data_IF_234642182313
#
_entry.id   IF_234642182313
#
_cell.length_a   1.000
_cell.length_b   1.000
_cell.length_c   1.000
_cell.angle_alpha   90.00
_cell.angle_beta   90.00
_cell.angle_gamma   90.00
#
_symmetry.space_group_name_H-M   'P 1'
#
loop_
_entity.id
_entity.type
_entity.pdbx_description
1 polymer ?
#
# COMPACT_ATOMS: atom_id res chain seq x y z
N UNK A 1 -28.60 15.04 7.66
CA UNK A 1 -27.60 14.89 6.68
C UNK A 1 -27.07 13.88 6.57
N UNK A 2 -26.99 13.17 5.34
CA UNK A 2 -25.84 12.35 4.81
C UNK A 2 -24.61 12.72 4.52
N UNK A 3 -23.31 12.01 5.62
CA UNK A 3 -22.18 12.72 4.75
C UNK A 3 -21.51 11.57 4.25
N UNK A 4 -22.24 10.83 2.88
CA UNK A 4 -21.59 9.69 2.70
C UNK A 4 -21.05 10.09 1.40
N UNK A 5 -21.23 11.30 0.75
CA UNK A 5 -21.45 11.58 -0.82
C UNK A 5 -19.60 12.80 -1.21
N UNK A 6 -18.70 11.90 -0.08
CA UNK A 6 -17.22 12.33 -0.84
C UNK A 6 -16.72 11.54 -1.55
N UNK A 7 -17.38 11.63 -2.83
CA UNK A 7 -16.33 11.03 -4.30
C UNK A 7 -15.14 11.30 -4.34
N UNK A 8 -14.36 10.16 -3.98
CA UNK A 8 -13.03 10.35 -3.92
C UNK A 8 -12.48 10.46 -5.29
N UNK A 9 -11.59 11.57 -5.35
CA UNK A 9 -11.16 12.08 -7.08
C UNK A 9 -10.55 11.06 -7.71
N UNK A 10 -11.09 10.93 -8.58
CA UNK A 10 -10.23 9.80 -9.51
C UNK A 10 -9.72 10.60 -10.54
N UNK A 11 -8.61 10.15 -10.76
CA UNK A 11 -7.56 10.96 -12.64
C UNK A 11 -7.77 10.05 -13.06
N UNK A 12 -8.78 10.45 -14.41
CA UNK A 12 -8.65 9.36 -15.75
C UNK A 12 -7.30 9.37 -16.59
N UNK A 13 -6.82 10.18 -16.82
CA UNK A 13 -5.59 10.70 -17.12
C UNK A 13 -4.71 12.04 -16.62
N UNK A 14 -3.40 11.63 -16.21
CA UNK A 14 -2.78 12.30 -15.67
C UNK A 14 -1.28 12.26 -16.96
N UNK A 15 -0.87 13.21 -17.49
CA UNK A 15 -0.06 13.52 -18.43
C UNK A 15 1.52 12.61 -17.92
N UNK A 16 1.82 11.56 -18.32
CA UNK A 16 3.20 11.05 -17.72
C UNK A 16 3.07 10.35 -16.67
N UNK A 17 1.84 9.70 -16.07
CA UNK A 17 1.71 8.99 -14.79
C UNK A 17 0.79 7.87 -14.91
N UNK A 18 1.09 6.56 -15.24
CA UNK A 18 -0.06 5.64 -15.78
C UNK A 18 -0.88 5.49 -14.27
N UNK A 19 -2.08 5.10 -14.79
CA UNK A 19 -2.33 4.03 -13.82
C UNK A 19 -3.68 2.61 -14.32
N UNK A 20 -3.67 2.25 -14.05
CA UNK A 20 -4.35 0.61 -14.47
C UNK A 20 -6.13 1.13 -13.74
N UNK A 21 -6.78 1.85 -14.47
CA UNK A 21 -8.32 2.32 -13.80
C UNK A 21 -9.37 0.87 -13.88
N UNK A 22 -8.74 -0.65 -14.39
CA UNK A 22 -9.48 -1.20 -14.68
C UNK A 22 -9.44 -2.28 -13.34
N UNK A 23 -7.98 -1.70 -12.85
CA UNK A 23 -7.71 -2.47 -11.38
C UNK A 23 -7.70 -1.69 -10.12
N UNK A 24 -8.65 -0.28 -10.68
CA UNK A 24 -9.14 0.54 -9.30
C UNK A 24 -7.86 1.30 -9.22
N UNK A 25 -6.89 1.40 -10.16
CA UNK A 25 -6.21 2.66 -10.14
C UNK A 25 -6.46 3.93 -10.13
N UNK A 26 -5.46 5.26 -9.79
CA UNK A 26 -5.94 6.30 -9.96
C UNK A 26 -6.94 7.04 -8.89
N UNK A 27 -6.58 6.40 -7.49
CA UNK A 27 -6.97 7.01 -6.16
C UNK A 27 -5.99 7.11 -5.71
N UNK A 28 -6.36 8.00 -4.39
CA UNK A 28 -5.20 8.10 -3.72
C UNK A 28 -4.99 7.30 -2.61
N UNK A 29 -3.86 7.09 -1.87
CA UNK A 29 -4.30 5.72 -1.09
C UNK A 29 -4.56 6.38 0.48
N UNK A 30 -5.70 6.20 0.93
CA UNK A 30 -6.08 6.53 2.55
C UNK A 30 -5.27 6.28 3.39
N UNK A 31 -4.90 7.50 4.23
CA UNK A 31 -3.64 7.31 5.74
C UNK A 31 -4.67 6.40 6.68
N UNK A 32 -4.20 5.31 7.26
CA UNK A 32 -4.94 5.03 8.76
C UNK A 32 -3.60 4.71 9.42
N UNK A 33 -3.69 4.63 10.81
CA UNK A 33 -2.63 4.00 12.13
C UNK A 33 -2.85 2.67 11.75
N UNK A 34 -1.38 2.25 11.93
CA UNK A 34 -0.89 0.69 11.90
C UNK A 34 -0.12 0.37 13.16
N UNK A 35 -0.64 -0.72 13.64
CA UNK A 35 0.48 -1.15 14.62
C UNK A 35 2.07 -2.39 14.21
N UNK A 36 2.75 -1.67 14.12
CA UNK A 36 3.52 -3.10 13.57
C UNK A 36 3.57 -4.41 14.66
N UNK A 37 3.42 -5.51 13.65
CA UNK A 37 2.96 -6.73 14.88
C UNK A 37 4.47 -7.79 14.94
N UNK A 38 5.83 -6.98 13.85
CA UNK A 38 6.74 -7.68 14.03
C UNK A 38 7.80 -6.35 14.28
N UNK A 39 9.05 -6.91 14.78
CA UNK A 39 9.97 -5.59 14.76
C UNK A 39 10.41 -5.56 16.51
N UNK A 40 10.81 -4.57 16.76
CA UNK A 40 10.86 -4.00 17.68
C UNK A 40 10.47 -3.03 18.31
N UNK A 41 9.74 -2.40 17.51
CA UNK A 41 8.66 -1.09 17.69
C UNK A 41 7.44 -1.86 17.80
N UNK A 42 6.69 -1.35 18.88
CA UNK A 42 5.14 -1.03 18.93
C UNK A 42 4.51 -0.50 19.04
N UNK A 43 5.25 1.01 18.78
CA UNK A 43 4.49 2.18 18.59
C UNK A 43 3.33 2.45 17.68
N UNK A 44 2.24 3.03 17.32
CA UNK A 44 1.35 3.20 16.53
C UNK A 44 2.23 4.32 15.52
N UNK A 45 2.39 4.26 14.10
CA UNK A 45 2.54 4.98 12.91
C UNK A 45 1.46 5.32 12.07
N UNK A 46 1.71 6.09 11.09
CA UNK A 46 1.14 6.18 10.08
C UNK A 46 1.75 5.26 8.75
N UNK A 47 0.21 4.89 8.50
CA UNK A 47 0.64 3.67 6.89
C UNK A 47 1.08 4.14 5.95
N UNK A 48 1.31 5.75 6.24
CA UNK A 48 2.81 6.33 4.79
C UNK A 48 3.50 6.52 5.34
N UNK A 49 4.01 6.24 6.59
CA UNK A 49 5.37 6.04 7.01
C UNK A 49 5.92 4.54 7.02
N UNK A 50 4.84 3.50 7.51
CA UNK A 50 5.60 2.10 6.84
C UNK A 50 5.39 2.17 5.43
N UNK A 51 4.81 2.55 4.38
CA UNK A 51 5.01 2.51 2.86
C UNK A 51 5.90 2.74 2.74
N UNK A 52 6.53 4.44 2.79
CA UNK A 52 7.61 4.94 2.34
C UNK A 52 8.54 5.82 2.79
N UNK A 53 8.83 5.33 4.27
CA UNK A 53 9.95 5.64 4.83
C UNK A 53 11.27 4.27 4.77
N UNK A 54 12.40 4.97 4.28
CA UNK A 54 13.26 4.66 3.77
C UNK A 54 13.50 3.45 2.92
N UNK A 55 12.22 3.33 1.74
CA UNK A 55 12.33 2.45 1.10
C UNK A 55 13.03 2.73 -0.35
N UNK A 56 13.44 1.71 -1.20
CA UNK A 56 14.21 2.58 -2.38
C UNK A 56 13.28 1.68 -3.47
N UNK A 57 12.61 1.02 -3.50
CA UNK A 57 11.41 1.03 -4.90
C UNK A 57 10.77 2.01 -5.60
N UNK A 58 10.78 2.18 -6.64
CA UNK A 58 10.12 3.22 -7.42
C UNK A 58 8.41 3.10 -7.37
N UNK A 59 7.90 1.93 -6.83
CA UNK A 59 6.67 1.36 -6.64
C UNK A 59 6.62 0.50 -5.42
N UNK A 60 5.71 0.96 -4.51
CA UNK A 60 5.56 0.30 -3.05
C UNK A 60 4.64 -0.99 -3.33
N UNK A 61 4.23 -2.05 -3.02
CA UNK A 61 4.06 -2.98 -2.93
C UNK A 61 3.16 -3.30 -1.27
N UNK A 62 1.69 -3.09 -1.02
CA UNK A 62 1.24 -2.97 -0.02
C UNK A 62 0.09 -4.47 -0.61
N UNK A 63 0.05 -5.31 0.39
CA UNK A 63 -0.60 -6.32 0.61
C UNK A 63 -1.78 -6.71 1.83
N UNK A 64 -3.15 -6.52 1.35
CA UNK A 64 -3.71 -6.38 2.46
C UNK A 64 -4.50 -8.34 2.56
N UNK A 65 -4.93 -8.41 4.01
CA UNK A 65 -5.30 -9.47 4.18
C UNK A 65 -6.17 -9.32 5.64
N UNK A 66 -7.07 -9.76 5.80
CA UNK A 66 -8.18 -9.59 6.64
C UNK A 66 -7.51 -9.92 7.88
N UNK A 67 -7.19 -10.97 7.86
CA UNK A 67 -6.42 -11.64 9.07
C UNK A 67 -4.99 -12.17 9.75
N UNK A 68 -4.49 -12.34 10.42
CA UNK A 68 -2.86 -12.19 10.60
C UNK A 68 -2.40 -13.76 9.80
N UNK A 69 -3.24 -14.59 10.31
CA UNK A 69 -2.61 -15.95 9.26
C UNK A 69 -2.40 -16.01 8.00
N UNK A 70 -3.32 -15.09 7.59
CA UNK A 70 -3.37 -15.14 6.19
C UNK A 70 -2.11 -14.50 5.44
N UNK A 71 -1.40 -13.61 6.31
CA UNK A 71 0.06 -12.78 5.72
C UNK A 71 1.01 -13.60 5.18
N UNK A 72 1.16 -15.10 5.79
CA UNK A 72 2.36 -16.17 5.12
C UNK A 72 1.91 -16.35 3.68
N UNK A 73 0.81 -16.58 3.84
CA UNK A 73 0.40 -17.43 2.19
C UNK A 73 0.31 -16.19 1.19
N UNK A 74 0.18 -15.09 1.54
CA UNK A 74 -0.49 -13.64 0.96
C UNK A 74 1.36 -13.43 0.28
N UNK A 75 2.31 -13.44 1.39
CA UNK A 75 3.38 -13.42 1.41
C UNK A 75 4.21 -14.68 0.13
N UNK A 76 3.93 -15.49 -0.04
CA UNK A 76 4.26 -16.51 -0.36
C UNK A 76 3.57 -16.00 -2.35
N UNK A 77 2.88 -16.19 -2.48
CA UNK A 77 1.68 -15.22 -3.61
C UNK A 77 3.02 -14.22 -4.49
N UNK A 78 3.49 -13.08 -3.51
CA UNK A 78 4.43 -12.64 -3.91
C UNK A 78 6.04 -12.97 -4.69
N UNK A 79 6.62 -14.01 -4.20
CA UNK A 79 7.59 -14.13 -4.44
C UNK A 79 8.04 -14.13 -5.89
N UNK A 80 9.15 -13.87 -6.18
CA UNK A 80 10.15 -13.72 -7.35
C UNK A 80 8.89 -12.14 -8.36
N UNK A 81 8.51 -11.39 -7.57
CA UNK A 81 7.47 -10.31 -8.04
C UNK A 81 8.67 -9.07 -8.32
N UNK A 82 9.91 -8.82 -7.75
CA UNK A 82 10.54 -8.06 -7.52
C UNK A 82 11.71 -8.42 -9.19
N UNK A 83 11.52 -9.51 -9.70
CA UNK A 83 12.20 -10.14 -10.71
C UNK A 83 11.35 -9.57 -11.88
N UNK A 84 10.21 -10.04 -11.54
CA UNK A 84 9.01 -9.51 -12.28
C UNK A 84 9.12 -8.74 -13.07
N UNK A 85 8.95 -7.22 -11.71
CA UNK A 85 9.07 -6.08 -11.86
C UNK A 85 10.49 -5.20 -12.63
N UNK A 86 11.47 -6.32 -13.09
CA UNK A 86 12.57 -5.95 -13.43
C UNK A 86 13.58 -4.77 -12.47
N UNK A 87 12.71 -5.15 -10.98
CA UNK A 87 13.39 -4.00 -9.92
C UNK A 87 12.59 -2.75 -9.50
N UNK A 88 11.55 -2.40 -10.35
CA UNK A 88 10.79 -1.67 -9.99
C UNK A 88 10.39 -1.72 -8.46
N UNK A 89 9.47 -2.75 -8.39
CA UNK A 89 9.33 -3.34 -6.99
C UNK A 89 10.30 -3.69 -6.01
N UNK A 90 10.87 -3.71 -5.03
CA UNK A 90 11.78 -4.55 -3.80
C UNK A 90 10.66 -5.57 -3.07
N UNK A 91 10.29 -6.70 -3.37
CA UNK A 91 9.56 -7.94 -2.60
C UNK A 91 10.03 -7.22 -0.75
N UNK A 92 11.00 -7.52 -0.67
CA UNK A 92 11.60 -7.30 0.89
C UNK A 92 11.22 -5.88 1.03
N UNK A 93 10.27 -5.27 0.75
CA UNK A 93 9.85 -3.95 1.01
C UNK A 93 9.01 -3.88 0.87
N UNK A 94 8.03 -4.62 0.83
CA UNK A 94 6.80 -4.76 0.55
C UNK A 94 6.24 -5.46 2.10
N UNK A 95 4.67 -4.64 2.34
CA UNK A 95 4.18 -4.49 3.78
C UNK A 95 2.90 -5.16 3.95
N UNK A 96 2.79 -6.15 4.64
CA UNK A 96 1.65 -6.64 4.62
C UNK A 96 0.55 -5.84 6.47
N UNK A 97 -0.19 -5.13 5.73
CA UNK A 97 -1.37 -4.79 6.58
C UNK A 97 -2.50 -5.57 6.92
N UNK A 98 -2.90 -6.11 8.13
CA UNK A 98 -3.81 -6.88 8.52
C UNK A 98 -4.92 -5.47 8.97
N UNK A 99 -6.26 -5.90 8.65
CA UNK A 99 -7.52 -5.79 8.59
C UNK A 99 -8.15 -6.13 9.83
N UNK A 100 -7.45 -6.57 10.63
CA UNK A 100 -8.36 -6.98 12.24
C UNK A 100 -7.17 -6.16 13.72
N UNK A 101 -7.99 -5.45 14.42
CA UNK A 101 -7.66 -4.63 15.20
C UNK A 101 -7.40 -5.58 15.72
N UNK A 102 -7.52 -6.86 16.39
CA UNK A 102 -7.48 -7.71 17.64
C UNK A 102 -6.14 -8.67 16.93
N UNK A 103 -5.68 -8.72 15.55
CA UNK A 103 -4.27 -9.39 15.46
C UNK A 103 -3.02 -8.94 16.26
N UNK A 104 -2.28 -10.01 17.15
CA UNK A 104 -1.06 -9.45 17.62
C UNK A 104 0.12 -10.50 17.23
N UNK A 105 1.47 -10.11 17.64
CA UNK A 105 2.41 -10.41 17.55
C UNK A 105 2.38 -12.03 17.43
N UNK A 106 1.79 -12.71 17.95
CA UNK A 106 1.55 -14.45 18.21
C UNK A 106 0.92 -14.64 16.82
N UNK A 107 0.21 -14.10 16.72
CA UNK A 107 -0.58 -14.67 15.06
C UNK A 107 0.38 -14.57 13.67
N UNK A 108 1.71 -13.53 13.86
CA UNK A 108 2.49 -13.49 12.39
C UNK A 108 3.96 -14.19 12.72
N UNK A 109 4.00 -15.07 13.87
CA UNK A 109 5.28 -15.97 13.71
C UNK A 109 5.89 -16.26 12.71
N UNK A 110 7.20 -16.53 12.66
CA UNK A 110 8.13 -16.47 11.57
C UNK A 110 8.19 -15.69 10.15
N UNK A 111 7.42 -14.40 10.62
CA UNK A 111 7.69 -13.16 9.41
C UNK A 111 8.76 -12.49 9.66
N UNK A 112 9.82 -12.87 9.18
CA UNK A 112 11.16 -11.99 10.09
C UNK A 112 11.60 -11.01 9.07
N UNK A 113 11.31 -10.81 7.54
CA UNK A 113 11.94 -9.91 6.75
C UNK A 113 11.14 -9.01 5.99
N UNK A 114 9.60 -9.26 6.29
CA UNK A 114 8.74 -8.10 5.83
C UNK A 114 7.80 -7.69 7.13
N UNK A 115 7.85 -6.28 6.98
CA UNK A 115 7.02 -4.95 7.80
C UNK A 115 5.60 -5.84 7.79
N UNK A 116 4.98 -6.26 8.98
CA UNK A 116 3.89 -7.01 8.97
C UNK A 116 2.80 -5.74 10.41
N UNK A 117 2.34 -5.17 9.76
CA UNK A 117 1.53 -4.52 10.64
C UNK A 117 -0.29 -4.66 10.36
N UNK A 118 -0.58 -4.51 12.01
CA UNK A 118 -2.55 -4.08 11.30
C UNK A 118 -2.69 -3.01 11.82
N UNK A 119 -4.17 -2.42 11.28
CA UNK A 119 -5.38 -1.32 11.66
C UNK A 119 -4.88 -0.89 13.06
N UNK A 120 -4.67 0.32 13.36
CA UNK A 120 -5.01 0.87 14.58
C UNK A 120 -6.03 1.60 15.37
N UNK A 121 -6.81 1.26 15.84
CA UNK A 121 -8.07 2.38 16.19
C UNK A 121 -7.51 3.64 16.82
N UNK A 122 -8.58 4.77 16.40
CA UNK A 122 -8.34 5.95 16.84
C UNK A 122 -7.68 6.49 18.73
N UNK A 123 -8.46 5.16 19.41
CA UNK A 123 -7.95 4.98 20.96
C UNK A 123 -6.45 4.79 21.09
N UNK A 124 -6.16 3.72 20.57
CA UNK A 124 -4.36 3.37 20.38
C UNK A 124 -3.32 4.50 20.02
N UNK A 125 -4.05 5.50 19.11
CA UNK A 125 -3.49 6.77 18.47
C UNK A 125 -3.23 7.91 20.13
N UNK A 126 -4.22 7.77 20.07
CA UNK A 126 -4.48 9.18 21.64
C UNK A 126 -3.60 8.41 22.50
N UNK A 127 -3.65 6.83 22.71
CA UNK A 127 -2.55 6.55 23.87
C UNK A 127 -1.23 6.54 23.60
N UNK A 128 -0.82 6.82 22.57
CA UNK A 128 0.71 6.98 21.89
C UNK A 128 1.14 8.62 22.15
N UNK A 129 1.85 8.96 23.22
CA UNK A 129 2.30 10.19 23.89
C UNK A 129 3.02 10.51 22.33
N UNK A 130 3.97 10.19 21.47
CA UNK A 130 4.70 10.27 20.58
C UNK A 130 4.39 10.89 19.78
N UNK A 131 3.03 10.25 19.63
CA UNK A 131 2.20 10.70 17.86
C UNK A 131 0.92 11.47 18.29
N UNK A 132 0.47 11.21 19.41
CA UNK A 132 -1.07 12.42 19.92
C UNK A 132 -0.53 13.30 20.72
N UNK A 133 0.87 13.62 21.14
CA UNK A 133 1.03 14.45 22.45
C UNK A 133 0.23 15.85 21.72
N UNK A 134 0.01 16.34 22.50
CA UNK A 134 -0.92 17.32 21.97
C UNK A 134 -1.78 18.00 20.44
N UNK A 135 -1.82 16.75 20.41
CA UNK A 135 -2.81 16.65 18.91
C UNK A 135 -4.09 16.33 19.31
N UNK A 136 -4.96 17.13 18.79
CA UNK A 136 -6.78 16.93 18.93
C UNK A 136 -6.88 15.10 18.60
N UNK A 137 -7.81 14.94 19.43
CA UNK A 137 -8.04 13.24 18.98
C UNK A 137 -9.06 13.64 17.85
N UNK A 138 -8.50 12.12 16.88
CA UNK A 138 -9.12 12.09 16.03
C UNK A 138 -11.09 12.21 15.59
N UNK A 139 -11.66 12.97 15.21
CA UNK A 139 -12.89 12.86 14.86
C UNK A 139 -12.99 12.45 13.74
N UNK A 140 -14.13 11.08 13.70
CA UNK A 140 -14.65 10.30 12.57
C UNK A 140 -13.36 9.45 11.94
N UNK A 141 -12.39 9.01 12.33
CA UNK A 141 -11.78 8.03 12.34
C UNK A 141 -12.30 6.92 11.81
N UNK A 142 -11.90 6.15 10.69
CA UNK A 142 -11.98 5.04 10.16
C UNK A 142 -11.23 3.96 9.80
N UNK A 143 -10.59 3.13 10.49
CA UNK A 143 -9.94 2.58 10.71
C UNK A 143 -9.33 1.33 9.42
N UNK A 144 -10.75 0.99 9.17
CA UNK A 144 -10.53 0.14 7.62
C UNK A 144 -11.21 0.89 6.24
N UNK A 145 -10.78 2.35 6.53
CA UNK A 145 -10.97 3.43 5.50
C UNK A 145 -9.88 2.86 4.13
N UNK A 146 -8.83 1.99 4.12
CA UNK A 146 -8.39 1.42 2.96
C UNK A 146 -9.10 0.38 2.64
N UNK A 147 -9.59 -0.44 2.79
CA UNK A 147 -10.98 -1.52 2.61
C UNK A 147 -12.23 -0.84 2.07
N UNK A 148 -12.13 -0.02 2.43
CA UNK A 148 -13.93 0.73 2.27
C UNK A 148 -13.89 1.44 1.23
N UNK A 149 -12.79 2.30 0.59
CA UNK A 149 -12.31 2.60 -0.51
C UNK A 149 -11.49 1.97 -1.65
N UNK A 150 -11.45 1.01 -1.22
CA UNK A 150 -10.69 0.03 -2.28
C UNK A 150 -11.70 -1.42 -2.50
N UNK A 151 -12.05 -2.33 -3.01
CA UNK A 151 -12.69 -3.49 -3.73
C UNK A 151 -12.26 -4.28 -2.72
N UNK A 152 -13.23 -4.95 -1.89
CA UNK A 152 -13.17 -5.75 -0.78
C UNK A 152 -12.07 -7.14 -0.83
N UNK A 153 -12.57 -7.56 -2.36
CA UNK A 153 -11.18 -8.81 -2.97
C UNK A 153 -10.04 -8.44 -2.97
N UNK A 154 -9.39 -7.13 -3.03
CA UNK A 154 -8.35 -6.66 -3.19
C UNK A 154 -7.11 -6.84 -2.00
N UNK A 155 -6.64 -7.49 -2.47
CA UNK A 155 -4.97 -8.32 -1.77
C UNK A 155 -3.52 -7.06 -1.91
N UNK A 156 -3.23 -7.11 -3.06
CA UNK A 156 -2.08 -6.78 -3.60
C UNK A 156 -2.36 -5.06 -4.29
N UNK A 157 -1.80 -4.04 -3.46
CA UNK A 157 -2.12 -2.59 -4.21
C UNK A 157 -0.29 -1.95 -4.41
N UNK A 158 -0.10 -1.60 -5.24
CA UNK A 158 1.05 -1.24 -6.35
C UNK A 158 0.26 0.42 -5.86
N UNK A 159 1.30 1.03 -5.33
CA UNK A 159 1.43 2.49 -4.62
C UNK A 159 2.89 3.39 -5.67
N UNK A 160 2.75 4.37 -5.96
CA UNK A 160 3.42 5.24 -6.56
C UNK A 160 4.28 6.03 -5.40
N UNK A 161 5.49 6.66 -5.77
CA UNK A 161 5.97 7.78 -4.50
C UNK A 161 5.30 9.11 -4.32
N UNK A 162 4.09 9.55 -4.92
CA UNK A 162 3.12 10.44 -5.10
C UNK A 162 2.08 9.71 -4.00
N UNK A 163 1.75 8.46 -3.30
CA UNK A 163 0.72 8.06 -2.76
C UNK A 163 -0.65 7.57 -3.90
N UNK A 164 -0.13 7.82 -4.91
CA UNK A 164 -1.76 7.06 -6.07
C UNK A 164 -1.06 5.60 -6.21
N UNK A 165 -2.24 5.01 -5.89
CA UNK A 165 -2.67 3.51 -6.64
C UNK A 165 -2.33 3.37 -7.83
N UNK A 166 -1.40 2.68 -8.24
CA UNK A 166 -1.51 2.55 -9.68
C UNK A 166 -2.18 1.42 -10.07
N UNK A 167 -2.24 0.39 -9.15
CA UNK A 167 -3.63 -0.94 -9.66
C UNK A 167 -3.31 -1.28 -8.19
N UNK A 168 -4.84 -2.05 -7.93
CA UNK A 168 -4.98 -2.70 -7.16
C UNK A 168 -6.17 -4.06 -7.41
N UNK A 169 -4.86 -5.12 -6.71
CA UNK A 169 -5.19 -6.02 -7.73
C UNK A 169 -5.65 -7.23 -6.84
N UNK A 170 -6.75 -8.25 -7.10
CA UNK A 170 -7.14 -9.34 -6.01
C UNK A 170 -6.12 -10.82 -6.12
N UNK A 171 -5.41 -11.05 -7.04
CA UNK A 171 -4.52 -12.17 -7.44
C UNK A 171 -3.39 -12.19 -8.28
N UNK A 172 -2.55 -12.92 -7.99
CA UNK A 172 -1.38 -12.88 -8.74
C UNK A 172 -1.30 -12.54 -10.09
N UNK A 173 -2.56 -13.29 -10.78
CA UNK A 173 -2.54 -12.58 -12.62
C UNK A 173 -2.74 -11.00 -13.19
N UNK A 174 -3.32 -10.75 -12.10
CA UNK A 174 -3.79 -8.90 -11.90
C UNK A 174 -2.66 -8.15 -11.80
N UNK A 175 -1.42 -8.61 -10.65
CA UNK A 175 -0.53 -8.29 -10.43
C UNK A 175 0.69 -8.08 -11.31
N UNK A 176 0.50 -9.47 -11.78
CA UNK A 176 1.65 -9.91 -12.96
C UNK A 176 0.87 -8.68 -13.87
N UNK A 177 0.02 -8.69 -14.62
CA UNK A 177 -0.38 -7.98 -15.87
C UNK A 177 -0.50 -6.42 -15.38
N UNK A 178 0.00 -5.99 -14.76
CA UNK A 178 -0.28 -4.25 -13.98
C UNK A 178 1.21 -4.35 -14.14
N UNK A 179 2.23 -5.29 -13.56
CA UNK A 179 3.54 -5.17 -13.09
C UNK A 179 3.99 -5.09 -14.93
N UNK A 180 3.47 -5.87 -15.78
CA UNK A 180 4.13 -5.69 -17.48
C UNK A 180 3.59 -4.66 -18.13
N UNK A 181 2.37 -3.62 -17.59
CA UNK A 181 1.70 -2.76 -17.98
C UNK A 181 2.98 -1.20 -17.56
N UNK A 182 2.93 -2.01 -16.58
CA UNK A 182 4.39 -0.97 -16.01
C UNK A 182 5.72 -0.67 -16.70
N UNK A 183 6.37 -1.81 -16.45
CA UNK A 183 7.61 -2.12 -17.33
C UNK A 183 7.31 -1.08 -19.00
N UNK A 184 6.30 -1.66 -19.16
CA UNK A 184 6.43 -1.14 -21.24
C UNK A 184 6.15 0.21 -21.23
N UNK A 185 5.34 0.78 -20.04
CA UNK A 185 5.45 2.44 -20.19
C UNK A 185 6.46 2.78 -19.41
N UNK A 186 7.12 2.75 -18.85
CA UNK A 186 9.07 3.38 -18.51
C UNK A 186 9.78 2.63 -19.34
N UNK A 187 9.96 1.83 -20.19
CA UNK A 187 10.67 1.19 -21.43
C UNK A 187 10.29 2.46 -22.80
N UNK A 188 9.03 2.97 -22.90
CA UNK A 188 8.36 3.58 -23.56
C UNK A 188 8.96 5.21 -23.48
N UNK A 189 8.80 5.51 -22.51
CA UNK A 189 9.44 7.12 -21.66
C UNK A 189 10.99 7.11 -22.24
N UNK A 190 11.41 5.80 -21.80
CA UNK A 190 13.08 6.27 -22.25
C UNK A 190 13.39 6.02 -23.62
N UNK A 191 12.38 5.48 -24.62
CA UNK A 191 12.97 5.72 -26.06
C UNK A 191 12.48 6.94 -26.45
N UNK A 192 11.62 7.51 -25.63
CA UNK A 192 11.02 8.93 -26.15
C UNK A 192 11.91 9.60 -26.06
N UNK A 193 12.73 9.30 -25.07
CA UNK A 193 14.05 10.54 -24.43
C UNK A 193 15.33 10.49 -25.15
N UNK A 194 15.66 9.57 -25.69
CA UNK A 194 16.58 9.18 -27.13
C UNK A 194 16.25 9.92 -28.18
N UNK A 195 15.00 10.13 -28.50
CA UNK A 195 15.03 11.12 -29.88
C UNK A 195 14.70 12.81 -29.81
N UNK A 196 14.89 13.17 -28.99
CA UNK A 196 15.28 14.52 -28.78
C UNK A 196 16.29 14.91 -29.82
N UNK A 197 16.26 15.96 -30.95
CA UNK A 197 17.70 16.26 -31.81
C UNK A 197 18.08 16.91 -30.61
N UNK A 198 19.69 17.52 -30.14
CA UNK A 198 19.80 18.39 -29.64
C UNK A 198 20.58 19.56 -30.73
N UNK A 199 19.67 20.48 -30.20
CA UNK A 199 19.50 21.99 -30.97
C UNK A 199 21.11 22.67 -30.22
#
# INVERSE_FOLDING_TARGET
MDCSGRATARYKHAPGLPFRPEYGGGVNLPQVYARPLNGSSNAVTFTDDLIFAHKKGVIQLLILVDKAHQAKSAIGIIDGVGELSCGLIRDEEAIVLVNDLAASRDDVGGIDRRTVARIASGDEFIEDEKLCKDRPAPTHYNPHRIRDELRASVRFVLIRGDKFVFAACTDREELEDALRSLQTYLHGQQMSRHVLPRL
#
